data_IF_870377503106
#
_entry.id   IF_870377503106
#
_cell.length_a   1.000
_cell.length_b   1.000
_cell.length_c   1.000
_cell.angle_alpha   90.00
_cell.angle_beta   90.00
_cell.angle_gamma   90.00
#
_symmetry.space_group_name_H-M   'P 1'
#
loop_
_entity.id
_entity.type
_entity.pdbx_description
1 polymer ?
#
# COMPACT_ATOMS: atom_id res chain seq x y z
N UNK A 1 11.18 23.09 -35.31
CA UNK A 1 11.14 22.05 -35.88
C UNK A 1 11.35 20.92 -34.33
N UNK A 2 11.71 21.69 -33.46
CA UNK A 2 11.98 20.34 -32.31
C UNK A 2 11.32 20.59 -31.55
N UNK A 3 10.09 21.55 -31.33
CA UNK A 3 8.99 21.22 -30.29
C UNK A 3 7.85 20.34 -30.59
N UNK A 4 7.35 19.79 -31.74
CA UNK A 4 6.74 18.86 -32.11
C UNK A 4 7.36 16.94 -31.25
N UNK A 5 8.46 17.26 -31.53
CA UNK A 5 9.15 15.80 -30.98
C UNK A 5 8.63 15.36 -29.58
N UNK A 6 9.27 17.27 -28.57
CA UNK A 6 9.21 17.00 -27.24
C UNK A 6 7.70 16.74 -27.19
N UNK A 7 6.47 17.46 -27.57
CA UNK A 7 5.46 17.32 -27.23
C UNK A 7 4.57 15.91 -27.78
N UNK A 8 5.22 15.38 -28.54
CA UNK A 8 4.67 14.25 -28.41
C UNK A 8 4.59 13.03 -27.50
N UNK A 9 5.80 13.54 -27.44
CA UNK A 9 6.74 12.72 -26.28
C UNK A 9 6.10 13.11 -24.72
N UNK A 10 5.76 14.01 -24.46
CA UNK A 10 4.87 14.62 -23.31
C UNK A 10 3.42 13.61 -22.95
N UNK A 11 2.60 14.08 -24.51
CA UNK A 11 1.48 13.37 -24.29
C UNK A 11 1.43 11.86 -23.84
N UNK A 12 2.00 11.11 -24.81
CA UNK A 12 2.39 9.69 -24.41
C UNK A 12 2.83 9.24 -23.04
N UNK A 13 3.66 10.21 -22.23
CA UNK A 13 3.86 10.05 -21.15
C UNK A 13 2.83 10.50 -20.24
N UNK A 14 1.99 11.34 -19.92
CA UNK A 14 0.96 11.74 -20.14
C UNK A 14 -0.50 10.85 -19.77
N UNK A 15 -0.49 10.21 -21.08
CA UNK A 15 -1.85 8.98 -21.21
C UNK A 15 -1.16 7.81 -20.70
N UNK A 16 0.27 7.82 -20.44
CA UNK A 16 0.75 6.43 -20.05
C UNK A 16 0.42 6.19 -18.08
N UNK A 17 0.84 8.37 -17.57
CA UNK A 17 0.40 8.08 -16.34
C UNK A 17 -1.15 7.86 -15.85
N UNK A 18 -2.17 8.40 -16.88
CA UNK A 18 -3.45 8.49 -16.66
C UNK A 18 -3.93 6.52 -16.89
N UNK A 19 -3.35 5.99 -17.66
CA UNK A 19 -3.28 4.18 -17.80
C UNK A 19 -2.98 4.36 -16.35
N UNK A 20 -1.60 4.07 -16.06
CA UNK A 20 -1.52 3.72 -14.44
C UNK A 20 -2.19 3.67 -13.41
N UNK A 21 -2.96 5.13 -13.54
CA UNK A 21 -3.50 6.12 -12.24
C UNK A 21 -4.70 5.49 -12.53
N UNK A 22 -5.52 4.56 -13.24
CA UNK A 22 -6.71 4.23 -13.84
C UNK A 22 -6.74 2.54 -13.42
N UNK A 23 -5.41 2.07 -13.47
CA UNK A 23 -5.17 0.61 -13.33
C UNK A 23 -5.27 0.66 -11.30
N UNK A 24 -4.88 1.99 -10.83
CA UNK A 24 -4.30 1.19 -9.94
C UNK A 24 -6.07 1.62 -8.86
N UNK A 25 -6.73 2.49 -9.54
CA UNK A 25 -8.11 3.28 -8.79
C UNK A 25 -8.99 1.84 -9.10
N UNK A 26 -9.09 1.04 -10.40
CA UNK A 26 -9.75 -0.07 -10.28
C UNK A 26 -9.50 -0.96 -9.41
N UNK A 27 -8.14 -1.27 -8.68
CA UNK A 27 -7.67 -2.58 -8.14
C UNK A 27 -7.54 -1.86 -6.43
N UNK A 28 -8.04 -0.81 -6.85
CA UNK A 28 -8.55 -0.28 -4.53
C UNK A 28 -9.72 -0.51 -4.41
N UNK A 29 -9.63 -1.76 -3.77
CA UNK A 29 -10.93 -2.51 -3.14
C UNK A 29 -10.63 -1.82 -1.70
N UNK A 30 -12.10 -1.81 -0.43
CA UNK A 30 -11.97 -1.58 0.70
C UNK A 30 -11.66 -2.89 1.09
N UNK A 31 -10.39 -2.80 2.59
CA UNK A 31 -9.80 -3.88 2.88
C UNK A 31 -10.86 -4.36 3.69
N UNK A 32 -10.65 -5.77 4.06
CA UNK A 32 -11.03 -6.40 4.58
C UNK A 32 -10.26 -7.52 5.81
N UNK A 33 -10.19 -6.74 7.23
CA UNK A 33 -9.22 -6.99 7.98
C UNK A 33 -9.96 -8.47 8.48
N UNK A 34 -9.03 -8.82 9.17
CA UNK A 34 -8.97 -10.55 9.56
C UNK A 34 -8.87 -10.41 11.28
N UNK A 35 -8.50 -9.51 11.81
CA UNK A 35 -7.83 -8.69 12.85
C UNK A 35 -8.89 -7.94 13.34
N UNK A 36 -8.48 -7.71 14.92
CA UNK A 36 -8.82 -6.19 15.58
C UNK A 36 -7.96 -4.82 14.83
N UNK A 37 -7.13 -5.31 14.05
CA UNK A 37 -5.75 -4.27 13.94
C UNK A 37 -5.47 -3.86 14.79
N UNK A 38 -5.01 -4.30 16.14
CA UNK A 38 -4.44 -3.53 16.89
C UNK A 38 -3.30 -4.48 17.85
N UNK A 39 -2.74 -4.31 17.50
CA UNK A 39 -1.08 -5.01 18.03
C UNK A 39 -0.45 -4.29 19.28
N UNK A 40 -0.64 -5.21 20.20
CA UNK A 40 0.31 -5.05 21.42
C UNK A 40 1.21 -6.06 21.72
N UNK A 41 2.29 -5.63 22.14
CA UNK A 41 3.48 -6.76 22.94
C UNK A 41 3.34 -6.79 23.85
N UNK A 42 2.39 -7.72 24.82
CA UNK A 42 1.98 -7.85 25.92
C UNK A 42 3.04 -8.87 26.10
N UNK A 43 4.28 -8.42 27.39
CA UNK A 43 4.51 -9.76 27.89
C UNK A 43 4.61 -9.12 29.22
N UNK A 44 4.47 -10.32 30.31
CA UNK A 44 3.73 -9.67 31.52
C UNK A 44 4.54 -8.35 32.99
N UNK A 45 5.85 -7.90 32.06
CA UNK A 45 6.52 -6.43 32.27
C UNK A 45 6.58 -5.65 31.88
N UNK A 46 5.81 -5.55 30.72
CA UNK A 46 6.50 -4.45 29.45
C UNK A 46 5.19 -3.54 28.87
N UNK A 47 5.78 -1.91 29.76
CA UNK A 47 4.49 -0.95 29.13
C UNK A 47 5.61 -0.59 27.81
N UNK A 48 4.84 -1.84 26.75
CA UNK A 48 5.14 -1.41 25.40
C UNK A 48 3.82 -1.18 24.31
N UNK A 49 4.19 0.29 23.79
CA UNK A 49 2.44 0.88 23.25
C UNK A 49 1.94 0.32 22.29
N UNK A 50 0.72 0.35 22.61
CA UNK A 50 -0.22 -0.97 21.45
C UNK A 50 0.00 0.21 20.10
N UNK A 51 0.02 -0.38 18.88
CA UNK A 51 -0.10 -0.31 17.54
C UNK A 51 -0.92 0.15 16.58
N UNK A 52 -1.70 0.64 16.13
CA UNK A 52 -2.86 0.64 15.42
C UNK A 52 -2.99 0.26 13.71
N UNK A 53 -2.34 -1.04 13.01
CA UNK A 53 -2.31 -1.46 11.87
C UNK A 53 -3.31 -0.39 10.80
N UNK A 54 -4.18 0.28 11.32
CA UNK A 54 -5.30 1.27 10.65
C UNK A 54 -4.25 2.47 10.08
N UNK A 55 -3.47 2.76 10.93
CA UNK A 55 -3.21 4.10 10.63
C UNK A 55 -1.71 4.09 10.59
N UNK A 56 -0.62 3.11 10.46
CA UNK A 56 0.59 2.72 10.50
C UNK A 56 0.88 2.42 9.15
N UNK A 57 1.56 3.53 8.72
CA UNK A 57 2.03 3.27 7.46
C UNK A 57 3.99 3.11 7.08
N UNK A 58 4.34 2.91 8.43
CA UNK A 58 5.77 2.80 8.78
C UNK A 58 5.85 1.29 8.05
N UNK A 59 6.51 1.42 7.10
CA UNK A 59 6.83 -0.16 6.49
C UNK A 59 7.52 -0.88 6.72
N UNK A 60 8.88 -0.30 7.55
CA UNK A 60 9.16 -1.10 8.64
C UNK A 60 9.37 -1.86 9.92
N UNK A 61 8.37 -0.94 10.13
CA UNK A 61 7.54 -1.22 11.66
C UNK A 61 6.70 -2.24 10.91
N UNK A 62 5.81 -2.04 10.14
CA UNK A 62 5.19 -3.38 9.40
C UNK A 62 5.65 -4.67 9.55
N UNK A 63 7.03 -4.76 9.09
CA UNK A 63 7.63 -5.68 8.99
C UNK A 63 7.86 -6.35 10.11
N UNK A 64 8.60 -5.32 10.97
CA UNK A 64 9.17 -5.67 12.71
C UNK A 64 7.67 -6.54 12.99
N UNK A 65 6.25 -6.15 13.39
CA UNK A 65 5.53 -7.03 14.09
C UNK A 65 5.16 -8.59 12.93
N UNK A 66 5.34 -8.43 11.85
CA UNK A 66 5.37 -9.90 11.16
C UNK A 66 6.27 -10.18 11.60
N UNK A 67 7.52 -9.84 11.73
CA UNK A 67 8.66 -10.86 12.13
C UNK A 67 8.54 -11.12 13.46
N UNK A 68 8.08 -10.45 14.10
CA UNK A 68 8.16 -10.93 15.83
C UNK A 68 6.82 -11.57 15.85
N UNK A 69 5.75 -11.88 15.22
CA UNK A 69 4.79 -13.05 15.47
C UNK A 69 5.56 -14.02 14.76
N UNK A 70 6.10 -14.29 13.97
CA UNK A 70 6.69 -15.37 13.08
C UNK A 70 7.63 -15.98 14.14
N UNK A 71 8.50 -15.13 14.50
CA UNK A 71 9.49 -15.57 15.80
C UNK A 71 8.25 -16.62 17.35
N UNK A 72 7.48 -15.77 17.29
CA UNK A 72 7.08 -16.20 18.65
C UNK A 72 6.15 -17.63 18.68
N UNK A 73 5.50 -17.71 17.19
CA UNK A 73 4.88 -18.89 16.65
C UNK A 73 6.00 -20.01 16.43
N UNK A 74 6.72 -19.67 15.87
CA UNK A 74 8.32 -20.37 15.45
C UNK A 74 8.48 -21.11 16.62
N UNK A 75 9.24 -20.22 18.03
CA UNK A 75 9.49 -20.80 19.30
C UNK A 75 8.39 -21.36 20.17
N UNK A 76 6.83 -21.43 20.13
CA UNK A 76 6.13 -21.83 20.52
C UNK A 76 6.17 -23.53 19.92
N UNK A 77 6.14 -23.14 18.61
CA UNK A 77 5.80 -24.52 18.25
C UNK A 77 7.22 -25.63 18.20
N UNK A 78 8.82 -24.69 18.33
CA UNK A 78 9.38 -25.94 18.59
C UNK A 78 9.59 -26.06 20.19
N UNK A 79 9.24 -25.15 21.07
CA UNK A 79 8.89 -25.70 22.45
C UNK A 79 7.82 -26.59 23.01
N UNK A 80 6.90 -26.52 22.30
CA UNK A 80 5.48 -27.92 22.53
C UNK A 80 6.44 -29.18 22.02
N UNK A 81 7.32 -28.84 20.52
CA UNK A 81 7.75 -30.34 20.68
C UNK A 81 8.51 -30.37 21.40
N UNK A 82 9.95 -29.94 22.12
CA UNK A 82 10.31 -29.97 23.14
C UNK A 82 9.87 -30.72 24.06
N UNK A 83 8.85 -29.78 24.44
CA UNK A 83 7.92 -30.71 25.95
C UNK A 83 7.13 -31.91 25.52
N UNK A 84 7.25 -32.71 24.28
CA UNK A 84 6.65 -33.60 23.93
C UNK A 84 5.23 -33.79 24.17
N UNK A 85 4.65 -32.34 23.36
CA UNK A 85 3.29 -32.24 23.79
C UNK A 85 2.55 -32.61 22.56
N UNK A 86 1.32 -33.83 22.70
CA UNK A 86 1.18 -34.53 21.72
C UNK A 86 0.30 -34.16 20.62
N UNK A 87 -0.39 -33.25 21.46
CA UNK A 87 -1.56 -32.32 20.24
C UNK A 87 -1.38 -31.14 21.43
N UNK A 88 -0.18 -30.15 21.01
CA UNK A 88 -0.41 -28.84 21.43
C UNK A 88 -1.40 -27.60 20.56
N UNK A 89 -1.93 -26.94 21.50
CA UNK A 89 -3.34 -25.89 20.88
C UNK A 89 -2.32 -25.01 19.41
N UNK A 90 -2.84 -24.08 18.99
CA UNK A 90 -2.41 -23.48 17.57
C UNK A 90 -2.13 -21.78 18.33
N UNK A 91 -1.05 -22.09 17.99
CA UNK A 91 -0.18 -20.60 18.49
C UNK A 91 -1.11 -19.15 17.99
N UNK A 92 -1.54 -18.34 19.28
CA UNK A 92 -2.47 -16.89 18.65
C UNK A 92 -1.90 -16.11 19.47
N UNK A 93 -2.47 -14.82 18.90
CA UNK A 93 -1.39 -13.77 19.40
C UNK A 93 -2.95 -12.98 19.13
N UNK A 94 -3.54 -11.75 20.39
CA UNK A 94 -4.57 -11.25 20.20
C UNK A 94 -5.91 -11.99 19.97
N UNK A 95 -5.98 -13.41 20.24
CA UNK A 95 -7.08 -14.11 19.93
C UNK A 95 -6.81 -14.64 18.22
N UNK A 96 -5.63 -13.98 17.88
CA UNK A 96 -6.01 -14.81 15.93
C UNK A 96 -5.08 -14.94 15.34
N UNK A 97 -5.05 -16.27 14.83
CA UNK A 97 -3.51 -16.85 14.19
C UNK A 97 -2.99 -16.24 13.45
N UNK A 98 -1.48 -16.22 13.36
CA UNK A 98 -0.43 -15.63 12.96
C UNK A 98 -0.65 -15.01 11.48
N UNK A 99 -1.17 -15.98 10.72
CA UNK A 99 -2.00 -16.26 9.56
C UNK A 99 -2.30 -15.06 9.14
N UNK A 100 -3.57 -14.51 10.10
CA UNK A 100 -4.59 -13.42 9.35
C UNK A 100 -3.73 -12.36 10.19
N UNK A 101 -3.05 -12.10 11.20
CA UNK A 101 -2.08 -11.21 11.32
C UNK A 101 -0.79 -10.31 10.00
N UNK A 102 -0.47 -11.73 9.64
CA UNK A 102 0.30 -11.69 8.08
C UNK A 102 -0.84 -11.29 6.85
N UNK A 103 -2.19 -11.64 6.85
CA UNK A 103 -2.52 -10.61 5.63
C UNK A 103 -3.44 -9.63 5.90
N UNK A 104 -3.53 -9.25 7.32
CA UNK A 104 -3.85 -7.71 7.52
C UNK A 104 -2.53 -6.94 7.38
N UNK A 105 -1.40 -7.27 7.53
CA UNK A 105 0.07 -6.44 7.24
C UNK A 105 0.51 -6.22 5.98
N UNK A 106 0.39 -7.26 5.28
CA UNK A 106 0.29 -7.49 3.85
C UNK A 106 -0.30 -6.59 3.08
N UNK A 107 -1.58 -6.68 3.61
CA UNK A 107 -2.84 -5.14 2.87
C UNK A 107 -2.39 -4.31 3.38
N UNK A 108 -1.83 -3.65 4.52
CA UNK A 108 -1.71 -2.91 4.79
C UNK A 108 -0.06 -2.34 4.32
N UNK A 109 0.73 -3.09 4.07
CA UNK A 109 1.62 -2.84 3.28
C UNK A 109 1.14 -2.44 1.84
N UNK A 110 0.60 -2.65 1.58
CA UNK A 110 0.11 -2.88 -0.35
C UNK A 110 -0.60 -1.68 -0.35
N UNK A 111 -1.41 -1.16 0.51
CA UNK A 111 -1.76 -0.10 0.63
C UNK A 111 -1.41 1.42 1.20
N UNK A 112 0.14 1.23 1.74
CA UNK A 112 1.20 2.30 1.64
C UNK A 112 1.65 2.45 0.54
N UNK A 113 2.27 1.06 -0.48
CA UNK A 113 2.78 1.28 -1.64
C UNK A 113 2.37 2.03 -2.93
N UNK A 114 0.98 1.69 -3.07
CA UNK A 114 -0.37 2.04 -3.71
C UNK A 114 -0.48 3.82 -3.75
N UNK A 115 -0.35 4.45 -2.31
CA UNK A 115 -0.57 5.57 -2.12
C UNK A 115 0.75 5.95 -2.49
N UNK A 116 1.81 5.59 -1.92
CA UNK A 116 3.49 6.22 -2.55
C UNK A 116 3.34 6.36 -4.16
N UNK A 117 2.57 5.58 -4.65
CA UNK A 117 2.56 4.82 -5.89
C UNK A 117 1.99 6.32 -6.88
N UNK A 118 0.71 6.58 -6.59
CA UNK A 118 -0.03 7.77 -6.59
C UNK A 118 0.41 9.25 -6.64
N UNK A 119 1.34 9.60 -5.41
CA UNK A 119 1.70 10.28 -5.23
C UNK A 119 2.99 10.63 -6.36
N UNK A 120 4.06 9.47 -6.38
CA UNK A 120 4.79 9.71 -7.65
C UNK A 120 4.25 9.97 -9.13
N UNK A 121 3.11 9.29 -9.28
CA UNK A 121 2.68 10.06 -10.31
C UNK A 121 1.92 11.23 -10.67
N UNK A 122 1.23 11.67 -9.80
CA UNK A 122 0.97 13.08 -9.61
C UNK A 122 2.35 14.00 -9.41
N UNK A 123 2.79 13.78 -8.59
CA UNK A 123 4.45 14.93 -9.21
C UNK A 123 4.90 14.54 -10.43
N UNK A 124 5.07 13.50 -11.03
CA UNK A 124 5.33 13.08 -12.56
C UNK A 124 4.79 14.01 -13.28
N UNK A 125 3.11 14.15 -13.06
CA UNK A 125 1.91 14.72 -14.17
C UNK A 125 2.19 16.33 -13.79
N UNK A 126 2.51 16.73 -12.89
CA UNK A 126 2.74 18.31 -12.69
C UNK A 126 3.96 18.99 -12.84
N UNK A 127 4.97 17.84 -13.04
CA UNK A 127 6.44 17.93 -13.76
C UNK A 127 5.95 18.24 -15.42
N UNK A 128 5.28 17.21 -16.01
CA UNK A 128 5.28 17.33 -17.37
C UNK A 128 4.29 18.00 -17.72
N UNK A 129 3.11 18.94 -17.06
CA UNK A 129 2.36 20.12 -17.15
C UNK A 129 3.26 21.31 -17.44
N UNK A 130 4.31 21.46 -16.24
CA UNK A 130 4.82 22.39 -16.39
C UNK A 130 6.06 22.68 -17.54
N UNK A 131 6.25 21.60 -18.18
CA UNK A 131 7.08 21.61 -19.36
C UNK A 131 6.48 21.50 -20.42
N UNK A 132 5.13 21.53 -20.68
CA UNK A 132 4.13 21.74 -21.61
C UNK A 132 4.00 23.03 -21.99
N UNK A 133 4.12 22.90 -23.66
CA UNK A 133 4.07 24.13 -24.38
C UNK A 133 2.81 24.79 -24.14
N UNK A 134 2.39 26.27 -24.54
CA UNK A 134 1.72 26.96 -24.56
C UNK A 134 0.50 26.48 -25.60
N UNK A 135 0.59 26.04 -26.45
CA UNK A 135 -0.29 25.46 -27.57
C UNK A 135 -0.61 23.90 -27.04
N UNK A 136 0.55 23.63 -27.07
CA UNK A 136 -0.41 22.01 -26.67
C UNK A 136 -1.15 22.31 -25.35
N UNK A 137 -1.09 23.19 -23.81
CA UNK A 137 -1.84 23.38 -23.19
C UNK A 137 -3.30 23.61 -23.70
N UNK A 138 -3.23 24.73 -24.57
CA UNK A 138 -4.58 25.20 -25.08
C UNK A 138 -5.22 23.81 -25.51
N UNK A 139 -4.60 23.28 -26.35
CA UNK A 139 -5.56 22.17 -27.68
C UNK A 139 -5.96 21.06 -26.12
N UNK A 140 -5.06 20.87 -25.44
CA UNK A 140 -5.50 19.44 -24.29
C UNK A 140 -6.81 20.51 -23.34
N UNK A 141 -6.96 21.83 -23.26
CA UNK A 141 -7.92 22.50 -22.73
C UNK A 141 -8.91 22.54 -23.72
N UNK A 142 -9.18 22.64 -24.91
CA UNK A 142 -10.29 22.64 -26.12
C UNK A 142 -10.73 21.52 -26.29
N UNK A 143 -9.65 20.06 -25.95
CA UNK A 143 -10.42 18.90 -26.28
C UNK A 143 -11.00 18.22 -24.79
N UNK A 144 -11.06 18.84 -23.63
CA UNK A 144 -11.59 18.75 -22.56
C UNK A 144 -13.04 19.73 -22.25
N UNK A 145 -12.97 20.70 -23.28
CA UNK A 145 -14.38 21.52 -23.52
C UNK A 145 -14.87 21.09 -23.95
N UNK A 146 -14.34 20.21 -25.70
CA UNK A 146 -15.03 19.57 -26.08
C UNK A 146 -16.36 18.05 -26.04
N UNK A 147 -15.25 17.61 -24.65
CA UNK A 147 -15.69 16.20 -23.94
C UNK A 147 -17.12 16.86 -23.26
N UNK A 148 -16.62 17.94 -22.28
CA UNK A 148 -17.75 17.99 -21.68
C UNK A 148 -18.95 18.60 -21.90
N UNK A 149 -19.17 19.56 -23.34
CA UNK A 149 -20.24 19.68 -24.49
C UNK A 149 -20.61 18.49 -25.11
N UNK A 150 -20.13 17.37 -24.72
CA UNK A 150 -20.37 16.00 -25.66
C UNK A 150 -21.20 15.16 -24.50
N UNK A 151 -20.87 15.42 -23.03
CA UNK A 151 -21.66 14.52 -22.23
C UNK A 151 -23.07 14.81 -21.92
#
# INVERSE_FOLDING_TARGET
MSENKSDKKILALLEEIKSQTEEISKAESRPVWKTTCRFSVDGPDTQGGELNLHVENNISKLIYIASFLREKERAYNETSKLLKVLKAPAFMWGGFPVSDWLEDIQTKINKVQINEKKKKLDSLQKRLVQITSQELKAKMELDLIEEELNQ
#
